data_IF_047475962785
#
_entry.id   IF_047475962785
#
_cell.length_a   1.000
_cell.length_b   1.000
_cell.length_c   1.000
_cell.angle_alpha   90.00
_cell.angle_beta   90.00
_cell.angle_gamma   90.00
#
_symmetry.space_group_name_H-M   'P 1'
#
loop_
_entity.id
_entity.type
_entity.pdbx_description
1 polymer ?
#
# COMPACT_ATOMS: atom_id res chain seq x y z
N UNK A 1 4.81 13.58 -8.18
CA UNK A 1 6.05 13.18 -8.51
C UNK A 1 7.25 11.55 -7.63
N UNK A 2 6.45 10.72 -8.33
CA UNK A 2 6.98 9.66 -7.84
C UNK A 2 8.82 9.40 -8.27
N UNK A 3 9.25 8.91 -6.76
CA UNK A 3 11.42 9.36 -6.94
C UNK A 3 11.60 8.29 -7.74
N UNK A 4 10.70 7.79 -8.84
CA UNK A 4 11.38 6.54 -9.57
C UNK A 4 12.37 5.74 -8.77
N UNK A 5 11.58 5.09 -7.60
CA UNK A 5 12.17 3.94 -6.93
C UNK A 5 10.81 2.93 -7.32
N UNK A 6 11.22 2.04 -7.38
CA UNK A 6 10.43 0.79 -7.54
C UNK A 6 10.30 -0.40 -6.64
N UNK A 7 8.84 -0.68 -6.26
CA UNK A 7 8.92 -1.68 -5.03
C UNK A 7 9.71 -3.47 -5.72
N UNK A 8 10.84 -3.56 -5.05
CA UNK A 8 11.23 -4.96 -5.25
C UNK A 8 10.81 -5.96 -5.16
N UNK A 9 8.91 -6.20 -4.19
CA UNK A 9 8.07 -6.94 -3.89
C UNK A 9 7.11 -6.77 -5.48
N UNK A 10 6.45 -5.81 -5.06
CA UNK A 10 5.27 -5.54 -6.03
C UNK A 10 5.33 -4.92 -7.71
N UNK A 11 6.39 -4.59 -8.03
CA UNK A 11 6.81 -3.54 -9.13
C UNK A 11 6.13 -2.47 -8.65
N UNK A 12 5.19 -2.19 -8.26
CA UNK A 12 4.72 -0.51 -7.78
C UNK A 12 5.72 0.40 -7.93
N UNK A 13 5.39 1.86 -8.28
CA UNK A 13 5.85 2.81 -8.14
C UNK A 13 5.82 3.31 -6.75
N UNK A 14 6.87 3.53 -6.06
CA UNK A 14 6.92 4.08 -4.75
C UNK A 14 7.25 5.67 -4.47
N UNK A 15 6.77 6.27 -3.50
CA UNK A 15 6.98 7.70 -3.16
C UNK A 15 7.76 7.47 -2.44
N UNK A 16 9.10 7.67 -2.39
CA UNK A 16 10.08 7.77 -1.12
C UNK A 16 9.34 9.16 0.06
N UNK A 17 8.84 10.44 -0.95
CA UNK A 17 8.36 11.31 0.13
C UNK A 17 7.87 10.93 0.76
N UNK A 18 6.17 10.34 0.61
CA UNK A 18 5.42 9.34 0.87
C UNK A 18 5.69 8.24 2.00
N UNK A 19 6.49 7.45 1.67
CA UNK A 19 6.98 6.57 2.85
C UNK A 19 8.00 7.07 3.98
N UNK A 20 8.53 8.50 3.83
CA UNK A 20 9.22 9.24 4.73
C UNK A 20 8.70 10.38 5.48
N UNK A 21 7.51 10.95 4.90
CA UNK A 21 6.66 11.49 5.39
C UNK A 21 5.65 11.05 6.30
N UNK A 22 6.09 10.63 7.34
CA UNK A 22 4.69 9.78 8.15
C UNK A 22 5.22 10.33 9.74
N UNK A 23 4.85 11.67 10.28
CA UNK A 23 4.23 11.70 11.84
C UNK A 23 2.88 12.88 11.49
N UNK A 24 1.89 12.62 11.66
CA UNK A 24 0.43 13.24 12.80
C UNK A 24 1.31 12.74 13.70
N UNK A 25 1.44 14.22 14.20
CA UNK A 25 2.10 14.26 16.11
C UNK A 25 1.46 13.36 16.88
N UNK A 26 0.14 12.50 16.50
CA UNK A 26 -0.23 11.91 17.10
C UNK A 26 0.13 10.47 17.82
N UNK A 27 1.17 9.95 16.54
CA UNK A 27 1.88 8.95 16.92
C UNK A 27 3.33 9.35 17.53
N UNK A 28 3.80 10.31 17.77
CA UNK A 28 4.94 11.02 18.40
C UNK A 28 5.01 10.65 20.17
N UNK A 29 3.78 10.97 20.25
CA UNK A 29 3.60 11.13 22.11
C UNK A 29 3.43 9.36 22.60
N UNK A 30 3.21 8.87 21.41
CA UNK A 30 2.33 7.30 21.89
C UNK A 30 4.10 6.62 21.88
N UNK A 31 5.01 6.71 21.07
CA UNK A 31 6.26 6.69 21.00
C UNK A 31 7.28 7.43 22.38
N UNK A 32 7.21 8.00 22.50
CA UNK A 32 7.87 8.95 23.74
C UNK A 32 7.23 8.32 25.31
N UNK A 33 6.05 7.29 24.97
CA UNK A 33 5.31 6.94 26.13
C UNK A 33 6.02 6.17 26.38
N UNK A 34 6.36 5.02 25.46
CA UNK A 34 6.62 3.73 25.32
C UNK A 34 8.59 3.79 25.44
N UNK A 35 9.42 4.75 25.06
CA UNK A 35 10.46 4.89 25.22
C UNK A 35 11.09 4.68 26.81
N UNK A 36 9.86 5.56 27.64
CA UNK A 36 10.16 5.80 28.71
C UNK A 36 10.29 4.34 29.70
N UNK A 37 9.28 3.10 28.98
CA UNK A 37 9.69 2.04 29.55
C UNK A 37 10.63 1.32 29.32
N UNK A 38 11.87 1.44 27.87
CA UNK A 38 13.07 0.50 27.66
C UNK A 38 14.51 1.25 27.96
N UNK A 39 14.25 2.68 28.53
CA UNK A 39 15.25 3.43 29.33
C UNK A 39 15.58 2.75 30.53
N UNK A 40 14.13 1.97 31.20
CA UNK A 40 13.85 2.22 32.90
C UNK A 40 14.29 0.50 33.50
N UNK A 41 14.01 -0.03 32.29
CA UNK A 41 14.82 -1.86 32.45
C UNK A 41 16.03 -1.48 32.21
N UNK A 42 16.97 -1.19 33.08
CA UNK A 42 18.39 -1.37 33.13
C UNK A 42 18.88 -2.37 32.33
N UNK A 43 20.42 -2.42 32.43
CA UNK A 43 21.62 -3.37 32.75
C UNK A 43 22.48 -3.13 31.64
N UNK A 44 23.55 -2.16 31.94
CA UNK A 44 24.60 -1.89 30.89
C UNK A 44 25.81 -0.98 31.89
N UNK A 45 26.13 -1.75 32.83
CA UNK A 45 27.03 -1.74 33.23
C UNK A 45 28.72 -2.06 32.09
N UNK A 46 29.12 -1.10 32.18
CA UNK A 46 30.41 -0.78 30.88
C UNK A 46 31.77 -1.71 31.85
N UNK A 47 31.66 -3.14 31.88
CA UNK A 47 32.65 -3.69 32.30
C UNK A 47 34.23 -3.04 32.41
N UNK A 48 34.26 -2.09 31.61
CA UNK A 48 35.78 -1.53 30.95
C UNK A 48 35.91 0.13 30.83
N UNK A 49 36.56 0.29 32.18
CA UNK A 49 37.01 2.24 31.80
C UNK A 49 38.12 1.14 30.55
N UNK A 50 37.69 2.47 29.61
CA UNK A 50 39.20 2.11 28.64
C UNK A 50 40.23 2.81 29.62
N UNK A 51 41.56 2.34 28.81
CA UNK A 51 42.86 2.70 29.09
C UNK A 51 42.88 4.13 28.46
N UNK A 52 44.18 5.16 28.78
CA UNK A 52 43.71 6.38 28.05
C UNK A 52 44.51 5.92 26.64
N UNK A 53 44.36 4.97 25.59
CA UNK A 53 44.79 4.93 24.14
C UNK A 53 43.20 4.98 23.47
N UNK A 54 42.84 5.92 24.21
CA UNK A 54 41.41 6.63 23.14
C UNK A 54 41.50 5.92 21.41
N UNK A 55 41.26 5.20 20.80
CA UNK A 55 40.98 4.66 19.30
C UNK A 55 39.38 5.00 19.59
N UNK A 56 38.79 5.77 18.44
CA UNK A 56 37.26 5.30 18.22
C UNK A 56 36.80 4.55 17.89
N UNK A 57 35.43 3.76 18.55
CA UNK A 57 35.18 2.52 18.00
C UNK A 57 34.72 2.72 16.17
N UNK A 58 34.82 3.82 15.84
CA UNK A 58 34.22 4.35 14.66
C UNK A 58 35.62 4.37 13.75
N UNK A 59 35.59 3.25 12.74
CA UNK A 59 36.58 3.38 11.67
C UNK A 59 35.98 4.92 10.91
N UNK A 60 37.33 5.07 9.93
CA UNK A 60 37.29 6.00 9.05
C UNK A 60 35.55 5.47 7.63
N UNK A 61 35.80 4.55 7.42
CA UNK A 61 34.76 3.71 6.65
C UNK A 61 33.31 3.54 7.26
N UNK A 62 33.23 3.77 8.63
CA UNK A 62 32.24 3.67 9.72
C UNK A 62 31.41 5.00 9.68
N UNK A 63 32.50 6.02 9.67
CA UNK A 63 31.77 7.50 9.64
C UNK A 63 31.59 7.64 8.23
N UNK A 64 32.31 7.49 6.86
CA UNK A 64 31.68 7.38 5.24
C UNK A 64 30.04 7.05 5.73
N UNK A 65 29.83 5.60 6.21
CA UNK A 65 28.38 5.25 6.02
C UNK A 65 27.28 5.91 6.87
N UNK A 66 27.99 6.85 8.16
CA UNK A 66 27.25 7.31 9.20
C UNK A 66 27.08 8.30 8.49
N UNK A 67 27.67 9.48 7.51
CA UNK A 67 27.08 10.54 7.01
C UNK A 67 26.74 10.16 5.64
N UNK A 68 26.67 9.64 4.97
CA UNK A 68 25.82 9.38 3.97
C UNK A 68 24.08 9.31 4.65
N UNK A 69 23.96 8.09 5.41
CA UNK A 69 22.96 7.79 6.47
C UNK A 69 22.13 8.91 6.86
N UNK A 70 23.16 10.01 7.08
CA UNK A 70 22.36 10.94 7.65
C UNK A 70 22.04 11.96 6.82
N UNK A 71 23.02 12.27 5.79
CA UNK A 71 22.47 12.97 4.39
C UNK A 71 21.53 12.21 3.87
N UNK A 72 21.01 10.88 3.86
CA UNK A 72 20.03 10.91 3.48
C UNK A 72 18.44 11.02 4.47
N UNK A 73 18.80 10.93 5.59
CA UNK A 73 17.52 10.85 6.41
C UNK A 73 17.39 12.09 7.08
N UNK A 74 18.25 13.26 6.89
CA UNK A 74 17.70 14.67 7.18
C UNK A 74 17.00 14.97 6.79
N UNK A 75 16.66 15.45 5.47
CA UNK A 75 15.37 16.24 4.64
C UNK A 75 13.95 15.36 5.01
N UNK A 76 14.01 14.10 5.40
CA UNK A 76 12.71 13.11 5.65
C UNK A 76 11.95 12.73 7.16
N UNK A 77 13.46 12.60 7.89
CA UNK A 77 12.72 11.76 9.66
C UNK A 77 13.81 12.66 10.08
N UNK A 78 13.46 13.57 10.82
CA UNK A 78 13.93 14.24 12.28
C UNK A 78 13.87 13.06 13.11
N UNK A 79 13.01 11.87 13.35
CA UNK A 79 13.27 11.08 14.69
C UNK A 79 14.35 10.33 14.21
N UNK A 80 14.82 9.72 12.95
CA UNK A 80 15.72 8.86 12.63
C UNK A 80 16.99 9.81 12.59
N UNK A 81 17.10 10.58 12.10
CA UNK A 81 18.19 11.29 12.29
C UNK A 81 18.74 11.51 13.81
N UNK A 82 17.98 12.05 14.49
CA UNK A 82 18.28 12.38 16.28
C UNK A 82 18.72 10.95 16.57
N UNK A 83 18.55 9.86 16.12
CA UNK A 83 18.40 8.76 16.66
C UNK A 83 19.61 7.77 16.45
N UNK A 84 20.16 8.54 14.56
CA UNK A 84 21.51 8.07 14.13
C UNK A 84 22.66 9.39 14.53
N UNK A 85 21.96 10.13 14.83
CA UNK A 85 23.31 11.00 15.77
C UNK A 85 23.61 10.80 16.69
N UNK A 86 22.66 10.10 17.63
CA UNK A 86 22.82 9.94 19.13
C UNK A 86 23.54 8.77 19.32
N UNK A 87 23.22 7.55 17.88
CA UNK A 87 23.96 6.63 18.41
C UNK A 87 25.40 6.87 17.60
N UNK A 88 25.59 7.90 16.57
CA UNK A 88 27.14 7.93 16.52
C UNK A 88 27.66 8.68 17.61
N UNK A 89 27.39 9.38 18.66
CA UNK A 89 28.30 9.97 19.98
C UNK A 89 28.45 9.23 20.35
N UNK A 90 27.14 8.50 20.91
CA UNK A 90 27.39 7.27 21.69
C UNK A 90 28.95 6.29 21.71
N UNK A 91 28.47 6.19 20.13
CA UNK A 91 30.12 5.02 20.09
C UNK A 91 31.34 6.04 19.60
N UNK A 92 31.40 7.14 19.24
CA UNK A 92 32.51 7.68 19.25
C UNK A 92 32.97 7.55 20.97
N UNK A 93 32.34 8.44 21.56
CA UNK A 93 32.78 8.29 22.69
C UNK A 93 32.73 7.36 23.76
N UNK A 94 32.81 6.14 22.87
CA UNK A 94 31.97 4.83 23.97
C UNK A 94 30.95 4.75 25.01
N UNK A 95 30.26 5.82 24.98
CA UNK A 95 29.56 5.96 26.12
C UNK A 95 27.76 5.46 26.09
N UNK A 96 27.66 4.34 27.04
CA UNK A 96 26.19 4.18 26.28
C UNK A 96 25.72 2.69 25.37
N UNK A 97 24.45 2.57 24.95
CA UNK A 97 24.59 1.42 23.99
C UNK A 97 24.02 1.82 22.41
N UNK A 98 25.11 2.32 22.27
CA UNK A 98 25.07 3.24 20.65
C UNK A 98 24.66 1.62 19.57
N UNK A 99 24.91 0.44 19.39
CA UNK A 99 24.34 -0.05 18.92
C UNK A 99 23.32 -0.70 19.07
N UNK A 100 22.72 -0.84 20.34
CA UNK A 100 21.46 -0.92 20.42
C UNK A 100 20.50 0.11 20.11
N UNK A 101 20.56 1.01 19.72
CA UNK A 101 19.73 2.18 19.60
C UNK A 101 19.96 2.03 17.87
N UNK A 102 21.24 1.24 17.14
CA UNK A 102 21.13 1.29 15.73
C UNK A 102 20.27 0.20 15.43
N UNK A 103 20.08 -0.98 16.28
CA UNK A 103 19.55 -2.39 16.16
C UNK A 103 17.80 -1.77 16.00
N UNK A 104 17.65 -0.77 17.25
CA UNK A 104 16.30 -0.44 17.38
C UNK A 104 15.75 0.03 16.23
N UNK A 105 16.71 1.56 16.22
CA UNK A 105 16.12 1.95 14.59
C UNK A 105 15.79 1.00 13.33
N UNK A 106 16.88 -0.16 13.24
CA UNK A 106 16.12 -1.34 11.77
C UNK A 106 15.26 -2.07 12.19
N UNK A 107 15.01 -2.44 13.46
CA UNK A 107 13.60 -2.90 13.63
C UNK A 107 12.58 -1.99 13.31
N UNK A 108 12.47 -0.81 13.99
CA UNK A 108 11.66 0.05 14.07
C UNK A 108 11.22 0.54 12.43
N UNK A 109 12.14 0.78 11.44
CA UNK A 109 12.13 1.09 10.05
C UNK A 109 11.57 -0.24 9.47
N UNK A 110 12.14 -1.64 9.74
CA UNK A 110 11.32 -2.54 8.91
C UNK A 110 10.23 -2.89 9.24
N UNK A 111 9.49 -2.56 10.45
CA UNK A 111 8.27 -3.08 10.87
C UNK A 111 7.18 -1.85 10.17
N UNK A 112 8.02 -0.89 10.13
CA UNK A 112 7.16 0.49 9.24
C UNK A 112 7.11 0.08 7.98
N UNK A 113 8.05 -0.49 6.64
CA UNK A 113 8.04 -0.43 5.89
C UNK A 113 7.09 -1.78 5.28
N UNK A 114 7.66 -2.27 6.41
CA UNK A 114 6.40 -3.45 6.11
C UNK A 114 4.65 -3.18 6.28
N UNK A 115 4.42 -2.24 7.27
CA UNK A 115 3.01 -2.10 7.42
C UNK A 115 2.69 -1.19 6.04
N UNK A 116 3.59 -0.18 5.59
CA UNK A 116 3.18 0.93 4.96
C UNK A 116 3.29 -0.16 3.07
N UNK A 117 4.07 -1.27 2.91
CA UNK A 117 3.89 -2.11 1.44
C UNK A 117 2.60 -2.85 1.87
N UNK A 118 2.32 -3.56 3.03
CA UNK A 118 0.95 -4.51 3.23
C UNK A 118 0.12 -3.35 2.89
N UNK A 119 -0.12 -2.26 3.57
CA UNK A 119 -1.60 -1.29 3.06
C UNK A 119 -1.53 -0.99 1.83
N UNK A 120 -0.22 -0.61 1.07
CA UNK A 120 -0.62 -0.61 0.02
C UNK A 120 -1.14 -1.53 -1.08
N UNK A 121 -0.32 -2.93 -1.11
CA UNK A 121 -1.31 -4.34 -1.83
C UNK A 121 -2.55 -4.24 -1.20
N UNK A 122 -2.46 -4.44 -0.33
CA UNK A 122 -4.24 -4.50 0.32
C UNK A 122 -5.08 -3.57 -0.85
N UNK A 123 -4.66 -1.90 -0.44
CA UNK A 123 -5.22 -0.95 -1.21
C UNK A 123 -5.17 -1.20 -2.88
N UNK A 124 -4.05 -1.90 -3.12
CA UNK A 124 -4.41 -1.84 -5.00
C UNK A 124 -5.63 -3.23 -4.78
N UNK A 125 -5.18 -4.24 -4.27
CA UNK A 125 -6.24 -5.67 -4.53
C UNK A 125 -7.39 -5.24 -4.38
N UNK A 126 -7.81 -4.29 -3.23
CA UNK A 126 -9.50 -3.44 -3.46
C UNK A 126 -9.61 -2.92 -4.21
N UNK A 127 -8.76 -2.06 -5.18
CA UNK A 127 -9.17 -1.36 -6.12
C UNK A 127 -9.22 -2.14 -7.35
N UNK A 128 -8.37 -3.05 -7.56
CA UNK A 128 -8.94 -4.39 -8.40
C UNK A 128 -10.04 -5.32 -8.22
N UNK A 129 -10.44 -5.68 -7.23
CA UNK A 129 -12.12 -6.07 -6.76
C UNK A 129 -12.50 -5.17 -7.00
N UNK A 130 -13.05 -3.82 -6.97
CA UNK A 130 -13.64 -2.79 -7.00
C UNK A 130 -14.00 -2.28 -8.69
N UNK A 131 -13.02 -2.47 -9.77
CA UNK A 131 -13.37 -2.51 -10.99
C UNK A 131 -13.77 -4.11 -11.67
N UNK A 132 -13.10 -5.31 -11.16
CA UNK A 132 -14.08 -6.20 -11.49
C UNK A 132 -15.51 -6.23 -11.23
N UNK A 133 -15.43 -5.45 -10.12
CA UNK A 133 -17.23 -6.04 -9.70
C UNK A 133 -18.23 -5.06 -10.48
N UNK A 134 -17.71 -3.41 -11.04
CA UNK A 134 -18.19 -2.85 -11.66
C UNK A 134 -18.22 -3.54 -13.54
N UNK A 135 -16.99 -3.97 -14.00
CA UNK A 135 -16.88 -4.72 -15.28
C UNK A 135 -18.22 -6.07 -15.06
N UNK A 136 -18.40 -6.30 -14.17
CA UNK A 136 -19.39 -7.74 -13.84
C UNK A 136 -20.84 -6.78 -14.08
N UNK A 137 -20.75 -6.02 -13.54
CA UNK A 137 -22.26 -5.65 -13.02
C UNK A 137 -22.76 -4.79 -14.87
N UNK A 138 -21.83 -4.28 -15.09
CA UNK A 138 -21.80 -3.55 -16.93
C UNK A 138 -22.08 -4.72 -17.53
N UNK A 139 -21.55 -5.99 -17.19
CA UNK A 139 -21.98 -6.81 -18.25
C UNK A 139 -23.10 -7.72 -18.27
N UNK A 140 -23.15 -7.62 -17.08
CA UNK A 140 -24.92 -8.10 -16.53
C UNK A 140 -26.30 -7.57 -17.28
N UNK A 141 -26.08 -5.64 -17.19
CA UNK A 141 -26.78 -4.68 -17.74
C UNK A 141 -26.83 -5.08 -19.02
N UNK A 142 -25.81 -5.21 -19.67
CA UNK A 142 -25.36 -5.54 -21.40
C UNK A 142 -26.29 -6.33 -21.85
N UNK A 143 -26.22 -7.91 -21.15
CA UNK A 143 -26.60 -8.81 -21.15
C UNK A 143 -28.49 -8.57 -20.75
N UNK A 144 -28.82 -8.18 -20.07
CA UNK A 144 -30.38 -7.97 -19.79
C UNK A 144 -30.80 -7.19 -20.88
N UNK A 145 -30.38 -6.14 -21.72
CA UNK A 145 -30.37 -5.06 -23.00
C UNK A 145 -30.12 -6.35 -23.80
N UNK A 146 -29.83 -6.74 -23.77
CA UNK A 146 -29.58 -7.87 -25.11
C UNK A 146 -30.83 -8.58 -25.30
N UNK A 147 -31.14 -9.36 -23.75
CA UNK A 147 -32.30 -10.12 -23.96
C UNK A 147 -33.59 -9.55 -23.93
N UNK A 148 -33.92 -8.38 -23.30
CA UNK A 148 -35.39 -7.62 -23.57
C UNK A 148 -35.22 -7.10 -24.65
N UNK A 149 -34.00 -6.73 -25.72
CA UNK A 149 -34.49 -6.80 -27.74
C UNK A 149 -34.44 -7.40 -28.07
N UNK A 150 -34.03 -8.55 -28.05
CA UNK A 150 -34.26 -9.73 -28.53
C UNK A 150 -35.96 -10.36 -28.18
N UNK A 151 -36.15 -10.31 -26.84
CA UNK A 151 -37.65 -10.53 -26.66
C UNK A 151 -38.75 -9.57 -27.15
N UNK A 152 -38.27 -9.05 -27.34
CA UNK A 152 -39.28 -7.23 -27.71
C UNK A 152 -39.48 -7.64 -29.38
N UNK A 153 -38.09 -8.51 -30.19
CA UNK A 153 -37.92 -8.62 -31.42
C UNK A 153 -39.32 -10.12 -31.71
N UNK A 154 -38.76 -11.15 -30.74
CA UNK A 154 -39.72 -12.75 -30.96
C UNK A 154 -41.13 -12.17 -30.55
N UNK A 155 -41.38 -11.00 -29.93
CA UNK A 155 -42.85 -10.42 -29.65
C UNK A 155 -43.47 -10.33 -31.14
N UNK A 156 -42.62 -9.46 -31.33
CA UNK A 156 -42.92 -8.64 -32.78
C UNK A 156 -43.48 -9.79 -33.78
N UNK A 157 -42.59 -10.77 -33.86
CA UNK A 157 -42.56 -11.67 -34.89
C UNK A 157 -43.78 -12.43 -34.67
N UNK A 158 -44.07 -13.16 -33.85
CA UNK A 158 -45.31 -13.72 -32.64
C UNK A 158 -46.58 -13.04 -33.40
N UNK A 159 -46.71 -11.85 -32.96
CA UNK A 159 -47.71 -10.86 -33.23
C UNK A 159 -47.80 -11.08 -35.14
N UNK A 160 -46.98 -10.71 -35.90
CA UNK A 160 -47.46 -10.57 -37.32
C UNK A 160 -47.58 -12.39 -37.92
N UNK A 161 -47.30 -13.28 -37.23
CA UNK A 161 -47.86 -14.35 -37.59
C UNK A 161 -49.05 -14.43 -37.48
N UNK A 162 -49.50 -14.00 -36.10
CA UNK A 162 -50.90 -14.20 -35.86
C UNK A 162 -51.54 -13.55 -36.26
N UNK A 163 -51.34 -12.29 -37.23
CA UNK A 163 -51.94 -11.42 -38.16
C UNK A 163 -51.84 -12.16 -39.36
N UNK A 164 -51.49 -12.72 -39.83
CA UNK A 164 -50.72 -13.46 -40.67
C UNK A 164 -52.02 -14.69 -40.93
N UNK A 165 -51.77 -15.59 -40.28
CA UNK A 165 -53.29 -16.77 -39.63
C UNK A 165 -54.53 -15.81 -39.72
N UNK A 166 -54.75 -15.04 -39.27
CA UNK A 166 -56.12 -14.41 -39.30
C UNK A 166 -56.60 -13.96 -40.55
N UNK A 167 -55.56 -13.43 -41.37
CA UNK A 167 -55.82 -13.06 -42.60
C UNK A 167 -56.09 -14.32 -43.90
N UNK A 168 -55.27 -15.10 -43.51
CA UNK A 168 -55.56 -16.66 -44.10
C UNK A 168 -56.79 -17.21 -43.88
N UNK A 169 -57.41 -17.66 -42.77
CA UNK A 169 -58.44 -17.37 -42.36
C UNK A 169 -59.33 -16.72 -42.79
N UNK A 170 -59.59 -15.88 -42.66
CA UNK A 170 -60.72 -14.98 -43.52
C UNK A 170 -60.46 -14.80 -45.18
N UNK A 171 -59.44 -14.79 -45.41
CA UNK A 171 -59.62 -15.70 -47.02
C UNK A 171 -60.31 -16.73 -47.75
N UNK A 172 -59.68 -17.94 -46.90
CA UNK A 172 -60.71 -19.13 -46.75
C UNK A 172 -61.67 -19.11 -46.01
N UNK A 173 -62.30 -18.39 -45.31
CA UNK A 173 -63.88 -18.34 -45.21
C UNK A 173 -64.79 -17.62 -46.00
N UNK A 174 -63.93 -16.52 -46.79
CA UNK A 174 -64.47 -15.73 -48.12
C UNK A 174 -64.58 -16.31 -49.37
N UNK A 175 -63.42 -17.16 -49.69
CA UNK A 175 -63.82 -18.22 -50.97
C UNK A 175 -64.86 -19.25 -50.39
N UNK A 176 -65.42 -19.70 -49.39
CA UNK A 176 -66.46 -20.16 -49.15
C UNK A 176 -67.38 -20.27 -49.94
N UNK A 177 -68.24 -18.98 -49.21
CA UNK A 177 -69.21 -18.32 -49.51
C UNK A 177 -69.45 -17.56 -51.01
N UNK A 178 -68.45 -17.89 -51.97
CA UNK A 178 -68.57 -17.96 -53.29
C UNK A 178 -69.20 -18.90 -54.26
N UNK A 179 -69.40 -20.28 -53.61
CA UNK A 179 -69.35 -21.28 -54.48
C UNK A 179 -70.94 -21.95 -54.11
#
# INVERSE_FOLDING_TARGET
>A
MTDGIICGVCRAPVDARGLIASRKEAKRQDFEKKESRFVQSGCYINPFAPNPKDTSLVTSAMQAYFNEALRLVRPYDPYALCKLETAHTMLVRRSGPGVAVLRMLTQEYTRFVYIKHTRAVEKARAQKRKRAEHEAQEHHERERKRISLEAEQALKSQMLAMRNKQRQHLKATSSKQTT
#
